data_IF_835824525184
#
_entry.id   IF_835824525184
#
_cell.length_a   1.000
_cell.length_b   1.000
_cell.length_c   1.000
_cell.angle_alpha   90.00
_cell.angle_beta   90.00
_cell.angle_gamma   90.00
#
_symmetry.space_group_name_H-M   'P 1'
#
loop_
_entity.id
_entity.type
_entity.pdbx_description
1 polymer ?
#
# COMPACT_ATOMS: atom_id res chain seq x y z
N UNK A 1 3.02 -19.63 8.89
CA UNK A 1 2.05 -19.17 9.04
C UNK A 1 2.22 -17.74 8.72
N UNK A 2 1.10 -17.82 8.11
CA UNK A 2 1.03 -16.94 7.29
C UNK A 2 0.90 -15.36 7.76
N UNK A 3 2.42 -14.58 7.83
CA UNK A 3 2.42 -13.26 7.90
C UNK A 3 1.43 -11.89 7.41
N UNK A 4 0.90 -12.65 6.61
CA UNK A 4 0.06 -12.35 5.02
C UNK A 4 -1.36 -12.00 5.18
N UNK A 5 -2.25 -11.70 6.87
CA UNK A 5 -3.33 -12.05 6.85
C UNK A 5 -3.44 -10.24 7.88
N UNK A 6 -4.57 -9.45 7.29
CA UNK A 6 -4.85 -8.63 8.52
C UNK A 6 -5.79 -8.24 8.84
N UNK A 7 -6.03 -8.64 10.49
CA UNK A 7 -7.39 -8.08 10.91
C UNK A 7 -8.06 -7.14 10.80
N UNK A 8 -7.54 -6.57 10.62
CA UNK A 8 -8.63 -5.03 9.97
C UNK A 8 -9.73 -5.40 8.92
N UNK A 9 -10.83 -4.85 8.47
CA UNK A 9 -11.76 -4.87 7.81
C UNK A 9 -11.37 -4.80 6.69
N UNK A 10 -11.78 -5.20 5.79
CA UNK A 10 -11.49 -4.63 3.86
C UNK A 10 -9.72 -4.74 3.73
N UNK A 11 -8.46 -4.83 4.59
CA UNK A 11 -7.22 -5.07 4.37
C UNK A 11 -7.09 -6.23 3.82
N UNK A 12 -6.69 -6.51 2.33
CA UNK A 12 -6.27 -7.14 1.82
C UNK A 12 -4.95 -7.50 1.45
N UNK A 13 -4.24 -8.72 2.02
CA UNK A 13 -2.79 -8.82 1.87
C UNK A 13 -2.64 -10.22 1.38
N UNK A 14 -1.97 -9.78 0.09
CA UNK A 14 -2.10 -11.20 -0.95
C UNK A 14 -0.25 -11.43 -1.29
N UNK A 15 0.03 -12.21 -1.33
CA UNK A 15 1.59 -12.62 -1.58
C UNK A 15 1.42 -12.45 -3.38
N UNK A 16 2.33 -12.50 -3.95
CA UNK A 16 2.68 -12.49 -5.38
C UNK A 16 3.24 -13.43 -5.55
N UNK A 17 3.40 -14.27 -6.52
CA UNK A 17 4.41 -15.56 -7.35
C UNK A 17 5.54 -14.74 -8.39
N UNK A 18 6.46 -15.29 -8.15
CA UNK A 18 7.03 -15.19 -9.28
C UNK A 18 7.50 -16.50 -10.51
N UNK A 19 6.87 -15.35 -11.74
CA UNK A 19 7.33 -17.02 -12.55
C UNK A 19 8.64 -17.21 -13.27
N UNK A 20 9.41 -17.99 -13.16
CA UNK A 20 11.02 -17.70 -13.18
C UNK A 20 11.03 -18.51 -14.69
N UNK A 21 11.93 -17.95 -15.21
CA UNK A 21 12.10 -18.89 -16.52
C UNK A 21 14.07 -18.29 -17.11
N UNK A 22 14.20 -18.63 -18.29
CA UNK A 22 15.84 -18.60 -18.89
C UNK A 22 15.91 -17.13 -18.92
N UNK A 23 14.86 -16.12 -18.79
CA UNK A 23 14.59 -15.03 -19.79
C UNK A 23 14.69 -13.97 -18.44
N UNK A 24 14.22 -14.46 -17.00
CA UNK A 24 14.21 -14.22 -15.97
C UNK A 24 13.08 -14.16 -14.85
N UNK A 25 12.21 -13.04 -14.87
CA UNK A 25 10.87 -13.57 -13.89
C UNK A 25 9.92 -12.85 -14.44
N UNK A 26 8.58 -12.91 -14.20
CA UNK A 26 7.16 -12.44 -14.66
C UNK A 26 6.42 -12.32 -12.58
N UNK A 27 5.65 -11.58 -12.28
CA UNK A 27 4.36 -11.12 -11.56
C UNK A 27 3.32 -10.76 -12.47
N UNK A 28 2.27 -11.06 -11.94
CA UNK A 28 0.85 -10.72 -12.12
C UNK A 28 0.88 -9.76 -10.72
N UNK A 29 0.75 -8.52 -11.04
CA UNK A 29 0.86 -8.25 -10.20
C UNK A 29 -0.84 -7.46 -9.09
N UNK A 30 -2.13 -8.09 -10.33
CA UNK A 30 -2.75 -7.63 -9.97
C UNK A 30 -3.90 -8.75 -11.03
N UNK A 31 -4.81 -9.12 -11.35
CA UNK A 31 -5.86 -9.47 -11.93
C UNK A 31 -7.26 -9.26 -11.12
N UNK A 32 -7.82 -8.42 -12.46
CA UNK A 32 -9.52 -8.05 -12.23
C UNK A 32 -10.30 -9.55 -11.50
N UNK A 33 -10.35 -10.44 -11.93
CA UNK A 33 -10.98 -11.58 -11.73
C UNK A 33 -10.64 -12.21 -10.20
N UNK A 34 -9.60 -11.72 -9.20
CA UNK A 34 -9.07 -11.79 -8.23
C UNK A 34 -9.04 -10.98 -7.33
N UNK A 35 -9.29 -9.73 -7.83
CA UNK A 35 -9.71 -8.18 -6.83
C UNK A 35 -10.77 -8.43 -5.63
N UNK A 36 -10.73 -7.39 -4.73
CA UNK A 36 -11.69 -7.75 -3.93
C UNK A 36 -13.21 -6.70 -4.43
N UNK A 37 -14.17 -7.25 -3.91
CA UNK A 37 -15.40 -6.83 -4.57
C UNK A 37 -15.19 -5.01 -4.03
N UNK A 38 -15.57 -4.51 -4.85
CA UNK A 38 -15.70 -2.73 -4.71
C UNK A 38 -14.13 -2.15 -4.84
N UNK A 39 -13.12 -2.83 -4.78
CA UNK A 39 -12.05 -2.09 -5.10
C UNK A 39 -11.74 -2.21 -6.69
N UNK A 40 -11.31 -1.04 -7.28
CA UNK A 40 -11.23 -1.17 -8.95
C UNK A 40 -10.77 0.11 -9.32
N UNK A 41 -9.44 -0.44 -9.75
CA UNK A 41 -8.34 0.25 -9.92
C UNK A 41 -8.77 1.39 -10.90
N UNK A 42 -8.31 2.89 -11.00
CA UNK A 42 -8.97 4.01 -11.34
C UNK A 42 -7.24 4.44 -12.55
N UNK A 43 -6.18 4.18 -11.85
CA UNK A 43 -4.87 4.78 -12.25
C UNK A 43 -4.07 3.77 -11.68
N UNK A 44 -2.12 3.99 -11.90
CA UNK A 44 -1.00 3.51 -11.13
C UNK A 44 -0.41 4.51 -11.31
N UNK A 45 0.66 4.76 -10.47
CA UNK A 45 1.74 5.21 -10.44
C UNK A 45 2.83 4.38 -9.62
N UNK A 46 4.18 4.84 -10.09
CA UNK A 46 5.42 3.99 -9.38
C UNK A 46 6.16 5.06 -8.63
N UNK A 47 6.69 4.90 -7.30
CA UNK A 47 7.59 5.76 -6.57
C UNK A 47 8.90 5.08 -6.04
N UNK A 48 9.75 5.99 -6.01
CA UNK A 48 11.15 5.30 -5.60
C UNK A 48 11.38 5.79 -4.70
N UNK A 49 11.43 5.08 -3.31
CA UNK A 49 12.47 6.04 -1.86
C UNK A 49 13.67 5.50 -1.52
N UNK A 50 14.49 6.35 -1.11
CA UNK A 50 15.66 6.34 -0.91
C UNK A 50 15.79 5.13 0.48
N UNK A 51 17.08 4.93 0.61
CA UNK A 51 17.23 4.02 1.52
C UNK A 51 16.80 4.49 2.91
N UNK A 52 16.29 4.09 4.29
CA UNK A 52 16.00 4.52 5.25
C UNK A 52 14.76 5.55 5.44
N UNK A 53 14.29 6.22 4.19
CA UNK A 53 13.21 6.77 4.01
C UNK A 53 11.54 6.22 4.09
N UNK A 54 10.93 7.36 4.70
CA UNK A 54 9.92 6.70 4.79
C UNK A 54 8.18 7.70 3.93
N UNK A 55 7.51 7.08 3.42
CA UNK A 55 6.30 7.71 2.71
C UNK A 55 5.39 7.74 3.53
N UNK A 56 4.55 8.79 4.04
CA UNK A 56 3.49 8.93 5.54
C UNK A 56 3.83 8.94 6.38
N UNK A 57 2.91 8.95 7.52
CA UNK A 57 1.40 8.02 7.19
C UNK A 57 0.55 9.11 6.71
N UNK A 58 -0.46 8.43 5.78
CA UNK A 58 -1.54 8.95 4.81
C UNK A 58 -2.75 8.15 5.48
N UNK A 59 -3.71 8.80 5.07
CA UNK A 59 -5.02 8.26 5.15
C UNK A 59 -5.85 8.80 4.01
N UNK A 60 -6.68 8.15 3.60
CA UNK A 60 -7.92 8.76 2.31
C UNK A 60 -9.21 8.69 2.99
N UNK A 61 -10.25 9.92 2.79
CA UNK A 61 -11.36 9.54 3.26
C UNK A 61 -12.27 8.86 2.53
N UNK A 62 -12.00 8.62 0.40
CA UNK A 62 -12.79 8.02 -0.11
C UNK A 62 -11.85 6.89 -1.18
N UNK A 63 -10.61 7.01 -1.12
CA UNK A 63 -10.26 6.47 -1.65
C UNK A 63 -9.39 4.94 -1.34
N UNK A 64 -9.19 3.86 -1.59
CA UNK A 64 -8.46 2.95 -1.27
C UNK A 64 -7.18 2.78 -2.43
N UNK A 65 -6.46 2.18 -1.78
CA UNK A 65 -4.98 1.85 -2.42
C UNK A 65 -4.77 0.63 -3.01
N UNK A 66 -4.42 0.27 -3.66
CA UNK A 66 -4.13 -0.66 -4.46
C UNK A 66 -2.02 -1.05 -4.15
N UNK A 67 -1.14 -1.12 -3.22
CA UNK A 67 0.27 -1.57 -3.25
C UNK A 67 0.71 -2.13 -3.74
N UNK A 68 2.08 -2.37 -4.41
CA UNK A 68 2.35 -3.59 -4.93
C UNK A 68 3.77 -3.48 -4.37
N UNK A 69 4.30 -4.21 -3.11
CA UNK A 69 5.79 -4.41 -2.88
C UNK A 69 6.63 -5.44 -3.39
N UNK A 70 7.75 -5.25 -4.27
CA UNK A 70 8.13 -6.16 -5.21
C UNK A 70 9.80 -5.88 -5.07
N UNK A 71 10.18 -4.78 -4.67
CA UNK A 71 11.57 -3.91 -5.05
C UNK A 71 12.36 -3.62 -3.73
N UNK A 72 13.64 -4.04 -3.45
CA UNK A 72 14.02 -3.75 -2.10
C UNK A 72 13.34 -4.38 -0.83
N UNK A 73 13.65 -3.85 0.21
CA UNK A 73 12.56 -4.36 1.47
C UNK A 73 12.06 -3.18 2.14
N UNK A 74 10.95 -3.20 2.50
CA UNK A 74 9.73 -2.53 3.30
C UNK A 74 8.93 -2.79 3.77
N UNK A 75 9.24 -1.84 5.17
CA UNK A 75 8.32 -2.19 6.78
C UNK A 75 7.02 -1.33 6.38
N UNK A 76 5.71 -1.83 6.32
CA UNK A 76 4.70 -1.48 6.04
C UNK A 76 4.15 -1.38 7.33
N UNK A 77 3.57 0.31 7.36
CA UNK A 77 2.50 0.11 9.17
C UNK A 77 1.36 0.74 8.55
N UNK A 78 0.70 -0.38 9.54
CA UNK A 78 -0.98 0.09 9.24
C UNK A 78 -1.67 0.10 10.75
N UNK A 79 -2.65 1.64 10.46
CA UNK A 79 -3.39 1.98 12.27
C UNK A 79 -4.45 1.97 11.20
N UNK A 80 -5.73 1.50 12.17
CA UNK A 80 -7.07 1.49 12.50
C UNK A 80 -7.64 2.50 12.71
N UNK A 81 -8.16 3.55 11.82
CA UNK A 81 -7.99 4.78 12.42
C UNK A 81 -10.10 5.39 12.11
N UNK A 82 -10.94 4.19 11.88
CA UNK A 82 -12.39 4.11 11.20
C UNK A 82 -13.14 3.77 12.69
N UNK A 83 -14.14 4.80 12.77
CA UNK A 83 -14.61 4.60 14.05
C UNK A 83 -15.37 3.33 14.18
N UNK A 84 -15.25 2.43 15.43
CA UNK A 84 -16.41 1.44 15.66
C UNK A 84 -15.54 0.03 15.12
N UNK A 85 -14.21 0.41 14.82
CA UNK A 85 -13.64 -0.21 14.89
C UNK A 85 -12.31 -0.77 15.87
N UNK A 86 -12.03 -2.20 16.71
CA UNK A 86 -10.62 -2.34 17.25
C UNK A 86 -9.38 -1.21 16.91
N UNK A 87 -8.84 -0.76 17.72
CA UNK A 87 -7.85 0.45 17.74
C UNK A 87 -6.44 -0.58 16.95
N UNK A 88 -6.24 -1.01 15.82
CA UNK A 88 -5.28 -2.17 15.45
C UNK A 88 -4.03 -1.32 15.07
N UNK A 89 -2.52 -1.67 15.32
CA UNK A 89 -1.94 -1.34 14.68
C UNK A 89 -1.18 -2.82 13.99
N UNK A 90 -0.59 -2.92 12.99
CA UNK A 90 0.05 -3.71 12.32
C UNK A 90 1.13 -3.30 11.07
N UNK A 91 2.40 -4.23 11.17
CA UNK A 91 3.56 -4.48 10.67
C UNK A 91 3.98 -5.36 9.95
N UNK A 92 4.31 -4.94 8.43
CA UNK A 92 4.36 -6.35 7.63
C UNK A 92 5.87 -6.04 6.99
N UNK A 93 6.34 -6.55 6.69
CA UNK A 93 7.78 -6.99 5.93
C UNK A 93 7.37 -7.22 4.62
N UNK A 94 7.35 -6.56 3.07
CA UNK A 94 7.22 -6.44 1.74
C UNK A 94 8.53 -6.39 1.07
N UNK A 95 8.63 -6.88 -0.05
CA UNK A 95 9.55 -6.39 -0.90
C UNK A 95 10.23 -7.40 -2.13
N UNK A 96 11.35 -7.47 -2.28
CA UNK A 96 12.02 -8.42 -3.57
C UNK A 96 11.62 -10.19 -2.98
N UNK A 97 12.58 -10.22 -1.73
CA UNK A 97 11.73 -11.18 -1.05
C UNK A 97 10.47 -12.15 -0.85
N UNK A 98 9.68 -10.99 -0.53
CA UNK A 98 8.25 -11.52 -0.03
C UNK A 98 7.68 -10.14 -0.87
N UNK A 99 7.21 -10.68 -2.09
CA UNK A 99 6.08 -9.25 -3.12
C UNK A 99 5.01 -9.71 -2.72
N UNK A 100 4.08 -8.61 -2.22
CA UNK A 100 2.87 -8.33 -1.98
C UNK A 100 2.60 -7.47 -2.48
N UNK A 101 0.84 -7.90 -2.61
CA UNK A 101 -0.36 -6.98 -3.22
C UNK A 101 -1.15 -6.66 -1.82
N UNK A 102 -1.40 -5.48 -1.67
CA UNK A 102 -2.03 -4.89 -0.52
C UNK A 102 -2.74 -3.86 -0.99
N UNK A 103 -4.27 -4.53 -0.70
CA UNK A 103 -5.44 -3.47 -0.54
C UNK A 103 -5.65 -2.70 0.57
N UNK A 104 -5.78 -1.28 0.78
CA UNK A 104 -5.74 -0.06 2.23
C UNK A 104 -6.84 0.27 1.82
N UNK A 105 -8.10 0.32 2.52
CA UNK A 105 -9.42 1.02 2.49
C UNK A 105 -9.39 2.16 3.27
N UNK A 106 -10.35 3.26 2.71
CA UNK A 106 -10.19 4.55 3.62
C UNK A 106 -10.56 4.21 5.11
N UNK A 107 -9.84 5.32 5.30
CA UNK A 107 -9.75 5.41 7.21
C UNK A 107 -8.43 4.53 7.83
N UNK A 108 -8.13 3.68 7.27
CA UNK A 108 -7.23 2.94 7.35
C UNK A 108 -5.58 3.71 7.02
N UNK A 109 -5.07 4.00 8.08
CA UNK A 109 -3.57 4.81 7.84
C UNK A 109 -2.34 4.37 7.57
N UNK A 110 -1.54 4.51 6.92
CA UNK A 110 -0.85 3.78 6.05
C UNK A 110 0.56 4.79 5.82
N UNK A 111 1.91 3.70 6.02
CA UNK A 111 3.29 4.52 5.87
C UNK A 111 4.01 2.85 5.82
N UNK A 112 5.11 3.09 4.49
CA UNK A 112 6.47 2.58 4.90
C UNK A 112 7.63 2.91 4.37
N UNK A 113 8.38 2.49 4.89
CA UNK A 113 9.93 3.17 4.80
C UNK A 113 10.86 1.83 4.01
N UNK A 114 11.48 1.86 3.28
CA UNK A 114 12.51 1.45 2.28
C UNK A 114 13.37 1.29 3.89
N UNK A 115 13.77 0.01 4.07
CA UNK A 115 14.91 -0.71 5.22
C UNK A 115 15.92 -1.39 4.06
N UNK A 116 15.92 -1.50 3.02
CA UNK A 116 17.02 -1.98 2.37
C UNK A 116 18.30 -0.82 2.03
N UNK A 117 19.16 -1.21 1.67
CA UNK A 117 20.74 -0.32 1.19
C UNK A 117 20.73 0.30 -0.01
N UNK A 118 19.53 0.18 -0.75
CA UNK A 118 19.43 0.74 -1.95
C UNK A 118 17.80 1.50 -2.12
N UNK A 119 18.00 2.43 -3.30
CA UNK A 119 16.69 2.99 -3.86
C UNK A 119 15.63 1.64 -4.21
N UNK A 120 14.46 1.62 -3.63
CA UNK A 120 13.52 1.03 -3.86
C UNK A 120 11.99 1.23 -4.59
N UNK A 121 11.44 0.73 -5.70
CA UNK A 121 10.41 1.41 -5.77
C UNK A 121 8.79 0.85 -5.30
N UNK A 122 7.65 1.29 -5.22
CA UNK A 122 6.55 1.17 -4.88
C UNK A 122 5.38 1.17 -6.04
N UNK A 123 4.97 0.52 -6.60
CA UNK A 123 3.63 0.80 -7.23
C UNK A 123 2.53 0.89 -6.46
N UNK A 124 1.70 1.86 -6.76
CA UNK A 124 -0.22 1.91 -6.32
C UNK A 124 -0.96 1.84 -7.41
N UNK A 125 -2.05 1.34 -7.54
CA UNK A 125 -3.35 1.40 -8.51
C UNK A 125 -4.17 2.20 -7.42
N UNK A 126 -4.45 3.40 -7.42
CA UNK A 126 -5.89 3.83 -6.48
C UNK A 126 -6.97 3.30 -7.18
N UNK A 127 -8.14 3.53 -6.32
CA UNK A 127 -9.54 3.17 -7.20
C UNK A 127 -10.31 4.53 -7.51
N UNK A 128 -9.42 5.64 -6.67
CA UNK A 128 -9.81 7.47 -7.55
C UNK A 128 -8.61 7.75 -8.08
N UNK A 129 -8.81 8.81 -9.33
CA UNK A 129 -8.15 9.94 -9.85
C UNK A 129 -7.54 10.98 -8.82
N UNK A 130 -6.07 10.89 -9.02
CA UNK A 130 -5.31 11.78 -8.34
C UNK A 130 -6.17 13.44 -8.36
N UNK A 131 -6.60 14.03 -7.58
CA UNK A 131 -7.19 15.10 -7.59
C UNK A 131 -8.36 15.24 -8.61
N UNK A 132 -9.16 14.06 -8.47
CA UNK A 132 -10.34 13.93 -10.05
C UNK A 132 -9.97 14.07 -10.90
N UNK A 133 -11.50 13.60 -11.53
CA UNK A 133 -11.11 13.81 -12.90
C UNK A 133 -10.34 15.23 -13.91
N UNK A 134 -9.53 15.04 -15.03
CA UNK A 134 -8.89 16.13 -15.17
C UNK A 134 -8.23 17.14 -14.09
N UNK A 135 -7.80 16.24 -12.99
CA UNK A 135 -6.97 17.09 -11.73
C UNK A 135 -7.77 18.30 -11.41
N UNK A 136 -8.67 18.30 -11.44
CA UNK A 136 -9.75 19.33 -10.95
C UNK A 136 -10.23 19.74 -9.32
N UNK A 137 -10.21 18.55 -8.28
CA UNK A 137 -10.73 18.11 -7.55
C UNK A 137 -9.86 18.72 -6.36
N UNK A 138 -10.15 18.55 -5.20
CA UNK A 138 -9.11 18.92 -4.33
C UNK A 138 -8.50 17.26 -3.82
N UNK A 139 -7.38 16.90 -3.37
CA UNK A 139 -6.89 15.77 -2.82
C UNK A 139 -7.22 15.39 -2.12
N UNK A 140 -7.18 14.11 -1.97
CA UNK A 140 -8.45 13.58 -0.93
C UNK A 140 -7.00 12.49 -0.08
N UNK A 141 -6.26 13.07 0.71
CA UNK A 141 -5.15 12.85 1.12
C UNK A 141 -4.86 13.28 2.75
N UNK A 142 -4.75 12.90 3.63
CA UNK A 142 -4.07 13.16 5.08
C UNK A 142 -2.76 12.94 5.23
N UNK A 143 -2.40 13.92 4.98
CA UNK A 143 -0.82 13.76 5.61
C UNK A 143 -0.31 13.88 7.40
N UNK A 144 -0.34 12.51 7.76
CA UNK A 144 -0.02 13.34 9.36
C UNK A 144 1.11 13.20 9.55
N UNK A 145 2.03 12.65 8.68
CA UNK A 145 3.50 13.27 9.28
C UNK A 145 3.60 14.98 9.01
N UNK A 146 2.58 15.80 8.58
CA UNK A 146 2.69 17.58 8.36
C UNK A 146 1.65 17.95 9.31
N UNK A 147 1.19 17.04 10.41
CA UNK A 147 -0.06 17.30 11.70
C UNK A 147 0.65 16.56 12.95
N UNK A 148 0.08 17.62 13.59
CA UNK A 148 -0.17 17.00 14.63
C UNK A 148 -0.53 15.39 15.11
N UNK A 149 -0.46 14.57 15.03
CA UNK A 149 -1.02 13.46 14.61
C UNK A 149 -0.13 11.81 15.56
N UNK A 150 -1.43 10.98 16.32
CA UNK A 150 -1.14 10.84 17.38
C UNK A 150 -0.32 9.22 16.25
N UNK A 151 -0.32 9.42 15.05
CA UNK A 151 0.06 8.23 13.53
C UNK A 151 1.57 8.79 13.47
N UNK A 152 2.96 8.04 13.73
CA UNK A 152 4.04 8.41 13.96
C UNK A 152 4.74 7.28 13.64
N UNK A 153 5.77 7.06 12.07
CA UNK A 153 6.77 6.32 12.39
C UNK A 153 7.88 5.90 13.49
#
# INVERSE_FOLDING_TARGET
MSSHESAMPGVVVKPLKKHMDSRGWLIEVYRDDELPEGFDPAMGYLSFTHPGIARGPHEHNEQSDGFVFLSGEFEVTLWENRPGNERLKEVFRAGEENPLFMVVPPGVVHAYRNVSEKEAFVLNFPDKLYAGKGKKEPVDEIRHEEIDSEFKL
#
